data_IF_241287592245
#
_entry.id   IF_241287592245
#
_cell.length_a   1.000
_cell.length_b   1.000
_cell.length_c   1.000
_cell.angle_alpha   90.00
_cell.angle_beta   90.00
_cell.angle_gamma   90.00
#
_symmetry.space_group_name_H-M   'P 1'
#
loop_
_entity.id
_entity.type
_entity.pdbx_description
1 polymer ?
#
# COMPACT_ATOMS: atom_id res chain seq x y z
N UNK A 1 28.23 -21.27 8.77
CA UNK A 1 27.15 -19.83 8.21
C UNK A 1 25.65 -21.55 7.96
N UNK A 2 24.88 -22.01 8.60
CA UNK A 2 24.42 -23.27 8.54
C UNK A 2 23.38 -22.51 6.96
N UNK A 3 23.35 -23.26 5.76
CA UNK A 3 22.51 -22.87 4.58
C UNK A 3 20.82 -23.07 4.95
N UNK A 4 19.88 -21.78 4.66
CA UNK A 4 18.80 -21.86 5.00
C UNK A 4 18.27 -22.50 3.67
N UNK A 5 17.64 -23.55 4.10
CA UNK A 5 16.83 -24.48 2.81
C UNK A 5 15.33 -23.98 2.78
N UNK A 6 15.18 -23.11 1.60
CA UNK A 6 14.13 -22.47 1.50
C UNK A 6 13.32 -23.67 1.01
N UNK A 7 12.17 -24.02 2.03
CA UNK A 7 11.02 -25.22 1.95
C UNK A 7 9.63 -24.18 2.06
N UNK A 8 9.40 -23.25 1.12
CA UNK A 8 8.16 -22.22 0.77
C UNK A 8 6.70 -23.42 0.74
N UNK A 9 6.11 -24.40 1.02
CA UNK A 9 5.19 -25.37 -0.05
C UNK A 9 3.88 -24.75 0.81
N UNK A 10 3.06 -24.85 -0.32
CA UNK A 10 1.55 -24.77 -0.50
C UNK A 10 0.97 -25.59 -0.04
N UNK A 11 -0.26 -25.15 1.29
CA UNK A 11 -0.87 -26.11 1.54
C UNK A 11 -2.42 -25.63 1.23
N UNK A 12 -3.69 -26.44 1.11
CA UNK A 12 -4.98 -25.75 0.82
C UNK A 12 -5.07 -25.71 2.65
N UNK A 13 -6.72 -24.83 2.80
CA UNK A 13 -7.44 -24.85 3.87
C UNK A 13 -7.74 -26.52 5.03
N UNK A 14 -8.15 -27.27 4.27
CA UNK A 14 -8.35 -28.63 4.10
C UNK A 14 -7.47 -28.91 4.29
N UNK A 15 -6.37 -29.28 3.93
CA UNK A 15 -5.03 -29.89 4.18
C UNK A 15 -4.69 -29.72 5.65
N UNK A 16 -4.47 -28.39 5.79
CA UNK A 16 -4.32 -27.93 7.15
C UNK A 16 -4.89 -28.28 8.07
N UNK A 17 -6.28 -28.56 7.71
CA UNK A 17 -7.66 -29.05 8.85
C UNK A 17 -6.89 -30.17 9.26
N UNK A 18 -6.45 -30.98 8.37
CA UNK A 18 -6.26 -32.71 8.04
C UNK A 18 -5.08 -32.50 9.04
N UNK A 19 -3.52 -32.04 8.75
CA UNK A 19 -2.35 -32.20 9.51
C UNK A 19 -2.80 -31.38 11.12
N UNK A 20 -3.89 -30.60 11.38
CA UNK A 20 -3.58 -30.49 12.76
C UNK A 20 -4.73 -31.22 13.38
N UNK A 21 -5.34 -31.94 12.97
CA UNK A 21 -6.32 -33.01 13.27
C UNK A 21 -5.42 -34.23 13.58
N UNK A 22 -4.44 -34.51 12.65
CA UNK A 22 -3.19 -34.93 13.18
C UNK A 22 -2.17 -34.60 13.85
N UNK A 23 -2.10 -33.73 14.55
CA UNK A 23 -0.88 -33.12 14.91
C UNK A 23 0.12 -33.32 14.56
N UNK A 24 -0.14 -32.77 12.82
CA UNK A 24 1.24 -32.41 12.10
C UNK A 24 1.36 -31.04 11.82
N UNK A 25 0.28 -30.47 12.96
CA UNK A 25 0.11 -29.34 12.16
C UNK A 25 0.68 -28.39 13.43
N UNK A 26 1.75 -27.63 13.70
CA UNK A 26 2.15 -26.72 14.94
C UNK A 26 3.27 -26.76 14.90
N UNK A 27 3.62 -25.67 15.69
CA UNK A 27 5.21 -25.49 15.76
C UNK A 27 5.61 -26.36 17.14
N UNK A 28 7.15 -27.20 17.30
CA UNK A 28 7.40 -27.79 18.76
C UNK A 28 8.06 -26.78 19.65
N UNK A 29 6.55 -26.20 20.50
CA UNK A 29 7.06 -25.27 21.51
C UNK A 29 7.92 -25.60 22.76
N UNK A 30 7.95 -27.11 22.99
CA UNK A 30 8.96 -27.30 23.91
C UNK A 30 10.24 -27.44 23.50
N UNK A 31 10.20 -28.05 22.25
CA UNK A 31 11.70 -27.53 21.44
C UNK A 31 11.87 -25.89 21.46
N UNK A 32 11.04 -25.28 21.54
CA UNK A 32 11.26 -23.65 21.14
C UNK A 32 11.67 -23.40 22.42
N UNK A 33 11.30 -23.50 23.34
CA UNK A 33 11.53 -23.42 24.78
C UNK A 33 12.64 -23.74 25.35
N UNK A 34 13.29 -24.59 24.60
CA UNK A 34 14.62 -24.92 25.43
C UNK A 34 16.03 -23.95 24.40
N UNK A 35 15.61 -23.54 23.85
CA UNK A 35 16.43 -22.73 23.10
C UNK A 35 16.57 -21.34 23.87
N UNK A 36 17.44 -20.60 24.11
CA UNK A 36 17.77 -19.46 24.55
C UNK A 36 17.23 -18.47 24.14
N UNK A 37 16.33 -17.23 24.29
CA UNK A 37 15.90 -16.10 23.72
C UNK A 37 16.91 -15.59 22.93
N UNK A 38 17.09 -15.08 21.63
CA UNK A 38 18.19 -14.20 21.02
C UNK A 38 18.00 -12.36 21.99
N UNK A 39 19.18 -12.01 21.58
CA UNK A 39 19.11 -10.84 22.11
C UNK A 39 18.29 -9.55 22.00
N UNK A 40 17.40 -9.97 20.68
CA UNK A 40 16.53 -8.90 19.86
C UNK A 40 17.16 -8.31 18.82
N UNK A 41 18.75 -8.06 18.71
CA UNK A 41 19.55 -7.69 17.83
C UNK A 41 19.44 -8.30 16.24
N UNK A 42 18.19 -7.93 15.38
CA UNK A 42 17.99 -8.28 13.81
C UNK A 42 19.11 -7.38 13.78
N UNK A 43 20.07 -7.62 12.40
CA UNK A 43 20.69 -6.55 11.52
C UNK A 43 20.22 -6.43 10.61
N UNK A 44 19.03 -6.31 10.55
CA UNK A 44 17.65 -5.92 9.40
C UNK A 44 17.12 -4.94 10.33
N UNK A 45 16.98 -4.81 11.32
CA UNK A 45 16.36 -3.85 12.78
C UNK A 45 17.59 -2.29 12.50
N UNK A 46 18.74 -2.57 12.12
CA UNK A 46 19.43 -1.31 11.29
C UNK A 46 19.03 -0.52 10.34
N UNK A 47 18.31 0.12 10.54
CA UNK A 47 17.22 1.24 9.48
C UNK A 47 18.97 2.55 9.27
N UNK A 48 19.01 2.26 7.87
CA UNK A 48 19.87 3.89 7.64
C UNK A 48 19.37 5.04 7.17
N UNK A 49 19.68 5.95 8.33
CA UNK A 49 19.59 7.35 7.83
C UNK A 49 18.22 7.21 7.06
N UNK A 50 17.52 7.45 6.86
CA UNK A 50 16.40 7.96 6.07
C UNK A 50 16.85 9.14 5.54
N UNK A 51 17.21 9.14 4.22
CA UNK A 51 17.70 10.65 3.51
C UNK A 51 16.33 11.98 3.97
N UNK A 52 17.20 13.02 3.97
CA UNK A 52 16.10 14.13 4.52
C UNK A 52 14.64 14.43 3.29
N UNK A 53 15.00 13.63 2.17
CA UNK A 53 13.75 13.84 1.17
C UNK A 53 12.86 12.82 1.18
N UNK A 54 12.84 11.31 2.20
CA UNK A 54 11.76 10.79 2.48
C UNK A 54 11.41 11.40 3.50
N UNK A 55 11.51 11.76 4.50
CA UNK A 55 10.87 12.56 5.47
C UNK A 55 9.99 13.75 4.67
N UNK A 56 8.86 13.14 4.37
CA UNK A 56 7.75 13.78 3.68
C UNK A 56 6.94 15.08 4.10
N UNK A 57 7.63 16.06 2.34
CA UNK A 57 6.49 16.80 2.71
C UNK A 57 5.32 16.95 2.52
N UNK A 58 5.11 17.88 3.57
CA UNK A 58 2.99 17.92 3.41
C UNK A 58 1.91 17.21 3.13
N UNK A 59 1.90 16.37 3.44
CA UNK A 59 0.46 15.40 2.66
C UNK A 59 -0.82 16.72 2.18
N UNK A 60 -0.86 17.13 1.42
CA UNK A 60 -1.71 18.37 0.87
C UNK A 60 -3.21 17.78 1.42
N UNK A 61 -3.49 18.47 2.60
CA UNK A 61 -5.08 18.08 3.08
C UNK A 61 -5.94 18.22 2.13
N UNK A 62 -6.87 17.32 2.24
CA UNK A 62 -7.52 16.99 1.06
C UNK A 62 -9.01 18.38 0.82
N UNK A 63 -8.87 19.13 -0.34
CA UNK A 63 -9.74 20.50 -0.38
C UNK A 63 -10.94 19.93 -0.41
N UNK A 64 -11.73 20.48 0.27
CA UNK A 64 -13.31 20.27 0.53
C UNK A 64 -13.93 20.65 -1.33
N UNK A 65 -14.26 19.74 -1.39
CA UNK A 65 -15.12 19.65 -2.91
C UNK A 65 -16.34 20.14 -2.90
N UNK A 66 -17.03 20.93 -3.27
CA UNK A 66 -18.40 21.16 -3.20
C UNK A 66 -18.86 20.30 -4.56
N UNK A 67 -20.31 19.83 -4.39
CA UNK A 67 -21.01 19.40 -5.51
C UNK A 67 -21.54 20.70 -6.16
N UNK A 68 -21.13 20.86 -7.70
CA UNK A 68 -21.69 21.33 -8.69
C UNK A 68 -22.07 20.93 -9.74
N UNK A 69 -23.63 21.05 -10.46
CA UNK A 69 -23.89 20.77 -11.24
C UNK A 69 -23.57 21.75 -13.06
N UNK A 70 -22.73 21.48 -13.84
CA UNK A 70 -21.80 22.23 -14.78
C UNK A 70 -22.26 21.51 -15.83
N UNK A 71 -22.60 22.43 -17.21
CA UNK A 71 -22.47 21.75 -18.85
C UNK A 71 -21.10 21.66 -19.36
N UNK A 72 -21.06 20.88 -19.26
CA UNK A 72 -19.76 20.36 -20.38
C UNK A 72 -20.26 20.04 -22.15
N UNK A 73 -19.43 20.15 -22.88
CA UNK A 73 -19.68 19.58 -24.50
C UNK A 73 -19.66 18.40 -24.86
N UNK A 74 -20.02 17.80 -25.02
CA UNK A 74 -20.33 16.43 -25.08
C UNK A 74 -19.08 16.08 -25.53
N UNK A 75 -18.79 16.16 -26.28
CA UNK A 75 -17.03 15.63 -27.47
C UNK A 75 -15.73 15.61 -26.06
N UNK A 76 -15.97 16.73 -25.59
CA UNK A 76 -15.22 17.30 -24.36
C UNK A 76 -14.99 15.88 -23.09
N UNK A 77 -16.24 15.63 -22.71
CA UNK A 77 -16.81 14.85 -21.82
C UNK A 77 -16.38 13.70 -22.05
N UNK A 78 -16.93 13.10 -23.15
CA UNK A 78 -16.68 11.92 -23.95
C UNK A 78 -15.14 11.45 -24.04
N UNK A 79 -14.09 12.87 -24.58
CA UNK A 79 -12.74 12.62 -24.58
C UNK A 79 -12.16 12.06 -23.35
N UNK A 80 -12.38 12.75 -21.83
CA UNK A 80 -12.01 12.88 -20.68
C UNK A 80 -12.62 11.24 -20.14
N UNK A 81 -13.96 11.01 -20.55
CA UNK A 81 -14.26 9.47 -20.04
C UNK A 81 -13.44 8.37 -20.74
N UNK A 82 -12.88 8.37 -21.96
CA UNK A 82 -11.99 7.75 -22.57
C UNK A 82 -11.03 7.52 -22.19
N UNK A 83 -10.05 7.94 -21.02
CA UNK A 83 -9.26 8.00 -20.19
C UNK A 83 -9.29 6.80 -18.85
N UNK A 84 -10.48 6.78 -19.37
CA UNK A 84 -10.97 5.93 -17.72
C UNK A 84 -11.09 6.54 -16.81
N UNK A 85 -11.01 5.69 -15.46
CA UNK A 85 -11.30 6.08 -14.06
C UNK A 85 -11.08 7.24 -13.52
N UNK A 86 -11.60 7.94 -13.00
CA UNK A 86 -11.21 9.18 -12.00
C UNK A 86 -11.08 10.90 -13.50
N UNK A 87 -11.88 10.39 -14.42
CA UNK A 87 -12.13 11.71 -15.56
C UNK A 87 -12.63 12.96 -15.17
N UNK A 88 -14.01 12.70 -13.94
CA UNK A 88 -14.10 13.78 -12.95
C UNK A 88 -12.70 14.93 -12.35
N UNK A 89 -12.11 13.94 -11.96
CA UNK A 89 -10.80 14.01 -11.05
C UNK A 89 -9.68 15.23 -11.79
N UNK A 90 -9.98 14.82 -13.55
CA UNK A 90 -8.95 15.03 -14.31
C UNK A 90 -9.08 16.29 -15.34
N UNK A 91 -11.08 16.44 -15.21
CA UNK A 91 -11.39 17.98 -15.43
C UNK A 91 -11.39 18.39 -14.37
N UNK A 92 -11.77 18.57 -12.59
CA UNK A 92 -11.42 19.34 -11.91
C UNK A 92 -9.91 19.92 -11.56
N UNK A 93 -9.04 19.09 -12.04
CA UNK A 93 -7.63 19.46 -12.04
C UNK A 93 -6.98 20.34 -13.16
N UNK A 94 -7.85 20.46 -14.50
CA UNK A 94 -7.57 21.36 -15.33
C UNK A 94 -8.36 22.85 -15.11
N UNK A 95 -9.64 22.49 -14.38
CA UNK A 95 -10.33 23.90 -13.71
C UNK A 95 -9.56 24.40 -12.53
N UNK A 96 -8.62 23.83 -11.80
CA UNK A 96 -7.66 23.96 -10.97
C UNK A 96 -6.68 25.15 -11.32
N UNK A 97 -6.00 24.59 -12.85
CA UNK A 97 -5.02 25.18 -12.99
C UNK A 97 -5.12 26.36 -13.86
N UNK A 98 -5.93 26.10 -14.76
CA UNK A 98 -6.65 27.64 -15.06
C UNK A 98 -7.07 28.62 -14.22
N UNK A 99 -7.79 28.17 -12.53
CA UNK A 99 -8.52 29.28 -11.82
C UNK A 99 -7.12 29.39 -11.29
N UNK A 100 -6.11 29.07 -10.90
CA UNK A 100 -4.76 29.11 -10.18
C UNK A 100 -3.97 30.46 -10.86
N UNK A 101 -4.24 29.87 -11.96
CA UNK A 101 -3.49 30.88 -13.72
C UNK A 101 -3.80 32.21 -13.45
N UNK A 102 -5.05 32.44 -13.47
CA UNK A 102 -6.17 33.69 -13.76
C UNK A 102 -6.60 34.34 -12.13
N UNK A 103 -5.67 33.67 -11.00
CA UNK A 103 -6.32 34.40 -9.92
C UNK A 103 -5.37 35.46 -9.42
N UNK A 104 -3.95 34.92 -9.41
CA UNK A 104 -3.02 36.32 -9.30
C UNK A 104 -2.84 37.36 -10.64
N UNK A 105 -2.90 38.56 -10.05
CA UNK A 105 -2.38 39.61 -10.34
C UNK A 105 -1.06 40.18 -10.35
#
# INVERSE_FOLDING_TARGET
>A
MPEKKERIVRFTANDLQKMRHQGEAGSDWKRAARQGVPDGSDPDDAFDAVPPDWVMTEMPLPRTKTHASIRIDADVLEWFKAQGRGYQTRINAVLRQYYEHHREP
#
